data_IF_247807941477
#
_entry.id   IF_247807941477
#
_cell.length_a   1.000
_cell.length_b   1.000
_cell.length_c   1.000
_cell.angle_alpha   90.00
_cell.angle_beta   90.00
_cell.angle_gamma   90.00
#
_symmetry.space_group_name_H-M   'P 1'
#
loop_
_entity.id
_entity.type
_entity.pdbx_description
1 polymer ?
#
# COMPACT_ATOMS: atom_id res chain seq x y z
N UNK A 1 -3.44 -1.26 -15.46
CA UNK A 1 -2.08 -0.23 -16.23
C UNK A 1 -1.28 0.13 -15.08
N UNK A 2 0.04 0.66 -15.80
CA UNK A 2 1.07 0.88 -14.81
C UNK A 2 0.43 2.22 -14.37
N UNK A 3 1.27 2.51 -13.37
CA UNK A 3 1.42 4.41 -12.95
C UNK A 3 2.92 4.34 -13.61
N UNK A 4 3.07 5.61 -14.55
CA UNK A 4 4.38 6.18 -15.24
C UNK A 4 5.18 7.40 -14.42
N UNK A 5 5.14 6.68 -13.30
CA UNK A 5 5.90 7.72 -12.15
C UNK A 5 5.84 6.75 -11.17
N UNK A 6 6.82 7.70 -9.78
CA UNK A 6 7.35 6.69 -8.72
C UNK A 6 6.01 7.07 -7.49
N UNK A 7 5.49 6.71 -6.64
CA UNK A 7 5.05 7.09 -6.08
C UNK A 7 5.60 8.00 -5.02
N UNK A 8 4.38 9.13 -4.60
CA UNK A 8 5.05 9.80 -3.29
C UNK A 8 5.39 9.47 -2.23
N UNK A 9 5.91 9.87 -0.80
CA UNK A 9 6.41 9.04 0.26
C UNK A 9 4.72 9.36 0.95
N UNK A 10 4.30 10.16 0.79
CA UNK A 10 2.44 10.22 1.44
C UNK A 10 1.87 9.25 0.92
N UNK A 11 2.07 9.15 -0.18
CA UNK A 11 0.99 7.60 -0.89
C UNK A 11 1.16 6.05 -0.24
N UNK A 12 2.44 5.83 0.15
CA UNK A 12 3.11 4.65 0.94
C UNK A 12 2.46 4.87 1.94
N UNK A 13 2.96 6.44 2.82
CA UNK A 13 2.83 6.25 4.39
C UNK A 13 1.17 6.49 4.76
N UNK A 14 0.23 6.64 3.77
CA UNK A 14 -1.26 6.50 3.71
C UNK A 14 -1.67 4.76 3.74
N UNK A 15 -1.28 3.81 3.29
CA UNK A 15 -1.10 2.64 3.54
C UNK A 15 -0.77 1.90 5.00
N UNK A 16 0.27 2.40 4.76
CA UNK A 16 1.07 2.69 6.39
C UNK A 16 0.47 2.59 7.71
N UNK A 17 -0.42 3.52 7.46
CA UNK A 17 -1.23 4.07 8.33
C UNK A 17 -2.44 3.58 8.66
N UNK A 18 -3.05 3.25 7.63
CA UNK A 18 -4.44 2.10 7.04
C UNK A 18 -3.94 0.87 8.13
N UNK A 19 -2.77 0.26 7.97
CA UNK A 19 -2.30 -1.09 8.45
C UNK A 19 -2.26 -1.09 10.07
N UNK A 20 -1.92 0.41 10.39
CA UNK A 20 -1.64 0.55 12.16
C UNK A 20 -2.95 1.30 12.38
N UNK A 21 -4.30 1.04 12.05
CA UNK A 21 -5.19 1.50 12.16
C UNK A 21 -6.11 0.00 12.44
N UNK A 22 -7.25 0.58 13.16
CA UNK A 22 -8.43 -0.88 13.66
C UNK A 22 -9.24 -0.87 12.53
N UNK A 23 -8.77 -0.67 11.57
CA UNK A 23 -9.42 -0.41 9.91
C UNK A 23 -9.08 -2.00 9.98
N UNK A 24 -7.77 -2.23 10.12
CA UNK A 24 -6.79 -3.51 9.66
C UNK A 24 -7.05 -4.78 10.17
N UNK A 25 -8.17 -4.77 11.19
CA UNK A 25 -8.59 -6.20 11.71
C UNK A 25 -8.38 -7.21 11.97
N UNK A 26 -8.70 -7.75 10.70
CA UNK A 26 -8.79 -9.25 9.83
C UNK A 26 -7.95 -9.28 9.00
N UNK A 27 -6.87 -8.31 9.18
CA UNK A 27 -5.89 -8.84 7.91
C UNK A 27 -5.00 -9.13 8.65
N UNK A 28 -3.98 -10.73 8.66
CA UNK A 28 -2.73 -11.06 8.89
C UNK A 28 -2.01 -11.69 7.75
N UNK A 29 -0.64 -11.95 8.12
CA UNK A 29 0.59 -12.70 7.23
C UNK A 29 -0.35 -12.19 6.21
N UNK A 30 -0.39 -11.13 5.78
CA UNK A 30 -0.72 -10.63 4.37
C UNK A 30 0.14 -9.88 3.66
N UNK A 31 0.58 -9.72 2.73
CA UNK A 31 1.41 -8.63 1.98
C UNK A 31 0.84 -7.88 0.92
N UNK A 32 0.76 -6.46 1.58
CA UNK A 32 0.18 -5.45 0.34
C UNK A 32 1.43 -4.77 -0.63
N UNK A 33 1.29 -5.06 -1.86
CA UNK A 33 1.63 -4.77 -2.52
C UNK A 33 1.10 -3.12 -3.22
N UNK A 34 2.27 -1.79 -2.79
CA UNK A 34 1.69 -0.76 -3.32
C UNK A 34 2.62 0.52 -4.00
N UNK A 35 3.18 -0.61 -5.97
CA UNK A 35 3.68 -0.08 -6.56
C UNK A 35 3.73 0.19 -8.11
N UNK A 36 2.50 1.06 -8.10
CA UNK A 36 2.11 0.95 -9.17
C UNK A 36 1.76 0.58 -10.36
N UNK A 37 1.81 -1.02 -10.01
CA UNK A 37 1.31 -2.21 -10.78
C UNK A 37 2.63 -2.49 -11.13
N UNK A 38 4.07 -1.90 -10.60
CA UNK A 38 5.32 -2.33 -11.37
C UNK A 38 5.74 -4.27 -11.27
N UNK A 39 4.56 -4.72 -10.07
CA UNK A 39 4.75 -6.56 -9.65
C UNK A 39 3.94 -7.28 -10.78
N UNK A 40 3.14 -6.84 -11.00
CA UNK A 40 1.86 -7.57 -11.46
C UNK A 40 1.06 -6.60 -13.09
#
# INVERSE_FOLDING_TARGET
>A
MRMDRYADPEELAEMVAYLASDKESYMIGSIVLVDGGLTL
#
